data_IF_334223734702
#
_entry.id   IF_334223734702
#
_cell.length_a   1.000
_cell.length_b   1.000
_cell.length_c   1.000
_cell.angle_alpha   90.00
_cell.angle_beta   90.00
_cell.angle_gamma   90.00
#
_symmetry.space_group_name_H-M   'P 1'
#
loop_
_entity.id
_entity.type
_entity.pdbx_description
1 polymer ?
#
# COMPACT_ATOMS: atom_id res chain seq x y z
N UNK A 1 23.15 -10.62 -15.09
CA UNK A 1 22.49 -11.93 -14.43
C UNK A 1 22.32 -12.80 -15.64
N UNK A 2 22.98 -14.23 -15.46
CA UNK A 2 21.99 -15.23 -16.07
C UNK A 2 20.83 -15.83 -15.59
N UNK A 3 20.42 -16.55 -16.72
CA UNK A 3 19.07 -16.80 -15.92
C UNK A 3 19.03 -18.35 -15.19
N UNK A 4 20.13 -19.12 -15.20
CA UNK A 4 20.03 -19.96 -14.07
C UNK A 4 20.66 -19.26 -12.64
N UNK A 5 21.35 -18.00 -12.54
CA UNK A 5 21.23 -17.74 -11.35
C UNK A 5 20.55 -16.88 -10.57
N UNK A 6 19.36 -16.62 -11.97
CA UNK A 6 17.89 -15.97 -11.41
C UNK A 6 17.04 -17.13 -10.48
N UNK A 7 16.88 -18.15 -11.66
CA UNK A 7 16.63 -19.34 -11.11
C UNK A 7 16.88 -19.95 -9.84
N UNK A 8 18.08 -19.86 -9.23
CA UNK A 8 19.04 -20.27 -7.56
C UNK A 8 18.07 -19.22 -6.79
N UNK A 9 18.28 -17.71 -7.00
CA UNK A 9 17.74 -16.41 -6.25
C UNK A 9 16.29 -17.26 -5.64
N UNK A 10 15.06 -17.38 -6.59
CA UNK A 10 13.67 -17.67 -6.72
C UNK A 10 13.39 -19.04 -6.00
N UNK A 11 14.32 -19.79 -6.27
CA UNK A 11 14.29 -21.52 -5.42
C UNK A 11 15.08 -21.14 -3.70
N UNK A 12 15.44 -20.37 -3.32
CA UNK A 12 15.93 -19.65 -1.88
C UNK A 12 14.80 -18.90 -1.34
N UNK A 13 13.40 -18.88 -2.05
CA UNK A 13 12.44 -17.87 -1.55
C UNK A 13 11.54 -18.96 -0.53
N UNK A 14 11.57 -19.01 0.38
CA UNK A 14 10.64 -20.19 1.13
C UNK A 14 9.14 -19.63 0.71
N UNK A 15 8.00 -20.40 0.43
CA UNK A 15 6.89 -20.48 -0.06
C UNK A 15 6.59 -20.09 1.44
N UNK A 16 5.67 -19.47 1.96
CA UNK A 16 5.34 -18.66 3.18
C UNK A 16 3.83 -19.40 3.19
N UNK A 17 3.10 -19.57 1.50
CA UNK A 17 1.86 -20.03 1.70
C UNK A 17 0.63 -19.01 1.83
N UNK A 18 1.14 -17.30 1.63
CA UNK A 18 0.53 -16.51 1.63
C UNK A 18 -0.40 -16.11 0.61
N UNK A 19 -1.90 -16.06 0.23
CA UNK A 19 -2.58 -15.71 -0.36
C UNK A 19 -2.34 -14.06 -0.66
N UNK A 20 -1.47 -13.49 -1.36
CA UNK A 20 -1.59 -12.02 -1.93
C UNK A 20 -2.81 -11.68 -2.46
N UNK A 21 -4.16 -11.93 -2.32
CA UNK A 21 -4.92 -10.92 -3.10
C UNK A 21 -4.59 -9.58 -3.16
N UNK A 22 -3.42 -9.04 -4.37
CA UNK A 22 -3.44 -7.80 -5.05
C UNK A 22 -5.07 -7.38 -5.56
N UNK A 23 -5.76 -6.37 -5.73
CA UNK A 23 -6.41 -6.29 -6.88
C UNK A 23 -5.26 -5.61 -7.80
N UNK A 24 -5.94 -6.32 -8.84
CA UNK A 24 -5.04 -6.57 -10.11
C UNK A 24 -5.90 -5.18 -11.39
N UNK A 25 -4.75 -4.26 -11.28
CA UNK A 25 -4.88 -2.74 -11.69
C UNK A 25 -5.70 -3.43 -12.93
N UNK A 26 -6.64 -3.45 -13.78
CA UNK A 26 -6.86 -3.30 -14.97
C UNK A 26 -6.07 -2.21 -15.87
N UNK A 27 -6.06 -3.28 -17.14
CA UNK A 27 -4.92 -2.89 -17.85
C UNK A 27 -5.71 -0.90 -18.09
N UNK A 28 -5.22 -0.47 -18.37
CA UNK A 28 -5.46 1.16 -18.20
C UNK A 28 -6.38 1.78 -17.00
N UNK A 29 -6.08 1.05 -16.08
CA UNK A 29 -6.17 1.67 -14.53
C UNK A 29 -5.35 2.67 -13.96
N UNK A 30 -5.96 4.02 -13.58
CA UNK A 30 -5.35 5.01 -13.16
C UNK A 30 -4.55 4.59 -12.09
N UNK A 31 -3.06 4.73 -12.32
CA UNK A 31 -2.17 4.30 -11.41
C UNK A 31 -1.82 5.31 -10.08
N UNK A 32 -2.64 6.75 -10.50
CA UNK A 32 -2.55 7.86 -9.26
C UNK A 32 -3.70 7.23 -8.77
N UNK A 33 -4.97 7.28 -9.45
CA UNK A 33 -6.36 7.29 -8.36
C UNK A 33 -5.81 5.34 -7.72
N UNK A 34 -5.18 4.48 -8.18
CA UNK A 34 -5.36 3.57 -7.83
C UNK A 34 -4.37 3.54 -5.99
N UNK A 35 -3.07 4.66 -6.35
CA UNK A 35 -2.30 4.74 -5.27
C UNK A 35 -3.25 5.80 -3.94
N UNK A 36 -3.79 6.47 -4.32
CA UNK A 36 -4.62 7.87 -3.80
C UNK A 36 -5.81 6.27 -3.14
N UNK A 37 -6.50 5.33 -3.86
CA UNK A 37 -7.31 4.63 -2.82
C UNK A 37 -6.62 3.49 -1.86
N UNK A 38 -5.52 3.36 -2.07
CA UNK A 38 -4.47 2.60 -1.27
C UNK A 38 -3.91 3.49 -0.15
N UNK A 39 -3.63 4.45 -0.61
CA UNK A 39 -3.46 5.44 0.88
C UNK A 39 -4.67 5.29 1.62
N UNK A 40 -5.57 6.04 1.12
CA UNK A 40 -6.94 6.02 1.69
C UNK A 40 -7.25 5.00 2.70
N UNK A 41 -7.20 3.75 2.09
CA UNK A 41 -7.65 2.92 2.90
C UNK A 41 -6.86 2.31 3.85
N UNK A 42 -5.36 2.51 4.15
CA UNK A 42 -4.56 2.07 5.48
C UNK A 42 -4.77 3.38 5.93
N UNK A 43 -4.75 4.80 5.88
CA UNK A 43 -5.27 5.80 7.07
C UNK A 43 -6.72 5.20 7.70
N UNK A 44 -7.75 4.35 6.75
CA UNK A 44 -9.13 4.27 7.51
C UNK A 44 -8.67 3.40 8.48
N UNK A 45 -7.66 2.24 8.10
CA UNK A 45 -7.90 0.71 8.85
C UNK A 45 -7.03 1.89 10.42
N UNK A 46 -5.56 2.41 10.17
CA UNK A 46 -5.04 3.21 10.70
C UNK A 46 -6.00 3.80 12.15
N UNK A 47 -7.25 4.70 11.26
CA UNK A 47 -7.52 5.34 12.22
C UNK A 47 -8.94 4.99 13.16
N UNK A 48 -9.53 3.35 12.68
CA UNK A 48 -9.94 2.31 13.46
C UNK A 48 -8.87 1.75 14.65
N UNK A 49 -7.95 1.56 14.34
CA UNK A 49 -6.74 0.85 15.10
C UNK A 49 -6.82 1.53 16.37
N UNK A 50 -6.82 3.19 15.90
CA UNK A 50 -6.46 4.46 17.04
C UNK A 50 -7.88 4.67 17.65
N UNK A 51 -8.95 4.66 17.34
CA UNK A 51 -10.36 4.21 17.63
C UNK A 51 -10.36 3.01 18.91
N UNK A 52 -9.93 2.25 18.74
CA UNK A 52 -9.75 1.02 19.72
C UNK A 52 -8.80 1.23 20.70
N UNK A 53 -7.43 1.48 20.54
CA UNK A 53 -6.16 1.89 21.42
C UNK A 53 -6.77 3.14 22.29
N UNK A 54 -7.22 3.65 21.64
CA UNK A 54 -6.44 5.68 21.50
C UNK A 54 -4.65 5.84 22.28
N UNK A 55 -4.14 5.44 21.34
CA UNK A 55 -2.61 5.32 21.99
C UNK A 55 -2.09 6.92 21.45
N UNK A 56 -1.14 7.77 21.92
CA UNK A 56 -0.30 8.84 20.51
C UNK A 56 0.12 7.61 19.33
N UNK A 57 1.00 6.53 19.68
CA UNK A 57 1.21 5.59 18.94
C UNK A 57 0.52 5.90 17.95
N UNK A 58 -0.85 5.55 18.27
CA UNK A 58 -1.66 5.05 17.13
C UNK A 58 -2.16 5.78 16.23
N UNK A 59 -2.56 7.03 16.90
CA UNK A 59 -2.61 8.61 16.79
C UNK A 59 -1.05 9.11 15.56
N UNK A 60 -0.18 8.79 15.82
CA UNK A 60 0.67 9.00 15.10
C UNK A 60 0.44 8.67 13.59
N UNK A 61 0.68 7.48 13.77
CA UNK A 61 0.38 6.34 12.48
C UNK A 61 -0.68 6.56 11.94
N UNK A 62 -1.66 6.75 12.37
CA UNK A 62 -3.20 7.36 11.76
C UNK A 62 -2.84 8.59 10.71
N UNK A 63 -1.91 9.66 11.93
CA UNK A 63 -1.89 10.47 10.64
C UNK A 63 -0.73 10.44 9.82
N UNK A 64 0.27 9.77 9.94
CA UNK A 64 1.38 9.50 8.87
C UNK A 64 0.83 8.75 7.70
N UNK A 65 -0.49 8.19 7.54
CA UNK A 65 -1.22 7.22 6.59
C UNK A 65 -2.23 8.45 5.99
N UNK A 66 -2.51 9.37 6.49
CA UNK A 66 -3.39 10.47 6.22
C UNK A 66 -2.39 11.43 5.77
N UNK A 67 -1.80 11.66 5.64
CA UNK A 67 -0.35 12.63 5.06
C UNK A 67 -0.25 12.07 4.02
N UNK A 68 0.18 10.11 3.85
CA UNK A 68 0.61 9.96 2.53
C UNK A 68 -0.91 9.78 1.23
N UNK A 69 -2.36 9.98 2.20
CA UNK A 69 -3.11 10.12 1.10
C UNK A 69 -3.52 11.62 0.34
N UNK A 70 -3.43 12.60 1.07
CA UNK A 70 -3.31 13.69 0.90
C UNK A 70 -2.11 14.03 -0.24
N UNK A 71 -1.36 13.48 0.03
CA UNK A 71 0.04 13.73 -0.83
C UNK A 71 0.06 12.95 -2.16
N UNK A 72 -1.01 11.62 -1.90
CA UNK A 72 -1.88 11.05 -3.43
C UNK A 72 -2.66 11.75 -4.20
N UNK A 73 -4.00 12.46 -3.04
CA UNK A 73 -4.93 13.53 -3.94
C UNK A 73 -3.83 14.23 -4.71
N UNK A 74 -3.21 15.07 -4.25
CA UNK A 74 -2.73 16.20 -4.62
C UNK A 74 -1.69 16.06 -6.07
N UNK A 75 -1.29 14.87 -6.03
CA UNK A 75 -0.68 14.09 -7.10
C UNK A 75 -1.89 13.99 -8.57
N UNK A 76 -2.58 13.25 -7.98
CA UNK A 76 -4.35 12.89 -8.90
C UNK A 76 -4.97 13.98 -9.20
N UNK A 77 -4.54 15.24 -8.44
CA UNK A 77 -5.33 16.66 -8.39
C UNK A 77 -4.64 17.62 -9.65
N UNK A 78 -3.04 17.51 -9.67
CA UNK A 78 -1.96 17.81 -10.39
C UNK A 78 -2.12 17.45 -12.36
N UNK A 79 -2.54 15.54 -11.96
CA UNK A 79 -2.86 15.16 -13.27
C UNK A 79 -3.76 15.89 -14.29
N UNK A 80 -4.46 16.49 -13.15
CA UNK A 80 -6.33 16.55 -14.07
C UNK A 80 -6.31 17.95 -15.03
#
# INVERSE_FOLDING_TARGET
MSARQLQDVLDAIADTGEIVIRPQARHGADELLLAWRSARAEANAALDHWRAVRTGEAFAAFRAADDRADAAQDALAARR
#
